data_IF_220803395279
#
_entry.id   IF_220803395279
#
_cell.length_a   1.000
_cell.length_b   1.000
_cell.length_c   1.000
_cell.angle_alpha   90.00
_cell.angle_beta   90.00
_cell.angle_gamma   90.00
#
_symmetry.space_group_name_H-M   'P 1'
#
loop_
_entity.id
_entity.type
_entity.pdbx_description
1 polymer ?
#
# COMPACT_ATOMS: atom_id res chain seq x y z
N UNK A 1 -17.00 3.74 18.94
CA UNK A 1 -17.34 2.36 18.63
C UNK A 1 -16.01 1.41 19.35
N UNK A 2 -15.50 1.31 18.49
CA UNK A 2 -14.32 0.48 18.84
C UNK A 2 -13.71 0.58 19.74
N UNK A 3 -13.36 1.74 20.20
CA UNK A 3 -12.54 2.37 21.24
C UNK A 3 -13.66 2.39 22.71
N UNK A 4 -14.66 2.15 22.29
CA UNK A 4 -16.00 1.81 23.33
C UNK A 4 -15.84 0.69 23.93
N UNK A 5 -15.91 -0.24 23.09
CA UNK A 5 -15.68 -1.69 23.28
C UNK A 5 -14.78 -1.66 24.08
N UNK A 6 -13.27 -1.33 23.30
CA UNK A 6 -12.27 -1.75 24.14
C UNK A 6 -11.88 -1.65 25.47
N UNK A 7 -12.77 -0.10 25.68
CA UNK A 7 -12.62 0.48 27.16
C UNK A 7 -13.94 0.10 28.36
N UNK A 8 -14.80 -0.53 27.61
CA UNK A 8 -15.89 -1.70 28.59
C UNK A 8 -15.43 -2.80 28.93
N UNK A 9 -14.41 -3.46 28.63
CA UNK A 9 -14.00 -4.78 28.70
C UNK A 9 -13.94 -6.01 27.59
N UNK A 10 -14.92 -4.86 26.86
CA UNK A 10 -15.32 -5.72 25.98
C UNK A 10 -14.74 -5.90 24.18
N UNK A 11 -13.58 -5.51 24.39
CA UNK A 11 -12.28 -5.24 23.25
C UNK A 11 -12.16 -7.07 23.26
N UNK A 12 -12.27 -7.76 21.57
CA UNK A 12 -11.41 -8.42 21.51
C UNK A 12 -10.21 -8.24 20.50
N UNK A 13 -9.52 -9.50 20.13
CA UNK A 13 -8.42 -9.52 19.12
C UNK A 13 -9.18 -8.81 17.85
N UNK A 14 -9.96 -9.07 17.41
CA UNK A 14 -10.85 -8.75 16.27
C UNK A 14 -11.31 -6.68 16.53
N UNK A 15 -11.28 -6.61 17.04
CA UNK A 15 -11.56 -5.24 17.81
C UNK A 15 -10.17 -4.10 17.90
N UNK A 16 -9.31 -4.60 18.76
CA UNK A 16 -7.77 -4.35 18.16
C UNK A 16 -7.57 -4.12 16.99
N UNK A 17 -7.76 -5.54 15.97
CA UNK A 17 -7.04 -5.33 14.80
C UNK A 17 -7.78 -3.82 13.76
N UNK A 18 -9.08 -4.17 13.70
CA UNK A 18 -9.99 -2.88 13.42
C UNK A 18 -9.23 -1.63 14.02
N UNK A 19 -9.17 -1.36 15.13
CA UNK A 19 -8.61 -0.65 15.37
C UNK A 19 -7.29 0.23 14.95
N UNK A 20 -6.38 -0.83 14.89
CA UNK A 20 -5.03 -0.51 13.91
C UNK A 20 -5.12 -0.07 12.82
N UNK A 21 -6.10 -1.04 11.91
CA UNK A 21 -6.60 -0.38 10.88
C UNK A 21 -7.11 0.80 10.17
N UNK A 22 -7.95 0.93 11.16
CA UNK A 22 -8.53 2.63 11.04
C UNK A 22 -7.52 3.41 11.41
N UNK A 23 -6.71 3.49 12.75
CA UNK A 23 -5.25 4.54 13.01
C UNK A 23 -5.04 4.53 11.43
N UNK A 24 -4.15 2.94 11.48
CA UNK A 24 -3.23 3.23 10.23
C UNK A 24 -4.08 3.96 8.84
N UNK A 25 -5.51 3.86 8.34
CA UNK A 25 -6.06 4.42 7.27
C UNK A 25 -6.28 5.98 7.62
N UNK A 26 -6.43 6.41 8.85
CA UNK A 26 -6.29 8.07 9.40
C UNK A 26 -5.23 9.00 9.69
N UNK A 27 -3.94 7.94 8.98
CA UNK A 27 -2.88 7.96 8.76
C UNK A 27 -2.11 8.26 9.99
N UNK A 28 -2.33 7.51 11.57
CA UNK A 28 -1.64 7.66 13.24
C UNK A 28 -1.13 6.29 12.35
N UNK A 29 0.12 6.56 11.69
CA UNK A 29 1.37 5.31 11.81
C UNK A 29 1.29 4.65 13.19
N UNK A 30 1.86 5.90 14.25
CA UNK A 30 2.39 5.37 15.42
C UNK A 30 1.23 4.76 16.19
N UNK A 31 -0.13 5.19 16.13
CA UNK A 31 -1.06 4.31 17.31
C UNK A 31 -1.06 3.34 16.64
N UNK A 32 -1.22 3.17 14.92
CA UNK A 32 -1.38 1.62 14.73
C UNK A 32 -0.38 0.64 15.05
N UNK A 33 0.83 1.49 14.83
CA UNK A 33 2.37 0.83 14.86
C UNK A 33 2.25 -0.06 16.61
N UNK A 34 1.93 0.92 17.34
CA UNK A 34 1.50 0.19 18.70
C UNK A 34 0.75 -0.77 19.19
N UNK A 35 -0.40 -0.52 18.12
CA UNK A 35 -2.09 -1.86 18.23
C UNK A 35 -0.94 -2.91 17.57
N UNK A 36 -0.42 -3.21 16.36
CA UNK A 36 -0.07 -4.35 16.06
C UNK A 36 1.30 -4.71 16.46
N UNK A 37 1.91 -4.21 16.91
CA UNK A 37 2.95 -4.62 17.67
C UNK A 37 2.48 -5.01 19.20
N UNK A 38 1.49 -4.45 20.08
CA UNK A 38 0.87 -5.38 20.74
C UNK A 38 0.32 -6.88 20.75
N UNK A 39 -0.40 -6.74 19.48
CA UNK A 39 -0.67 -7.95 18.89
C UNK A 39 0.31 -8.99 18.38
N UNK A 40 1.52 -8.20 18.15
CA UNK A 40 2.25 -9.10 17.59
C UNK A 40 3.22 -10.05 18.31
N UNK A 41 2.75 -9.44 19.41
CA UNK A 41 3.55 -9.76 21.23
C UNK A 41 2.75 -10.95 22.05
N UNK A 42 1.15 -11.62 21.27
CA UNK A 42 0.40 -12.21 22.18
C UNK A 42 1.04 -13.16 21.88
N UNK A 43 -0.05 -14.58 22.39
CA UNK A 43 0.09 -15.95 22.39
C UNK A 43 0.03 -16.74 21.25
N UNK A 44 -0.47 -16.12 20.79
CA UNK A 44 -1.46 -16.54 18.88
C UNK A 44 -1.47 -15.21 18.11
N UNK A 45 -0.13 -14.69 17.76
CA UNK A 45 -0.44 -13.57 16.84
C UNK A 45 -1.41 -14.06 15.35
N UNK A 46 -2.05 -12.73 15.05
CA UNK A 46 -2.74 -13.11 13.77
C UNK A 46 -1.59 -12.82 12.83
N UNK A 47 -1.88 -14.02 11.59
CA UNK A 47 -0.86 -14.54 10.40
C UNK A 47 -0.64 -12.73 9.56
N UNK A 48 -1.77 -12.26 9.71
CA UNK A 48 -1.34 -10.72 8.89
C UNK A 48 -0.65 -9.93 9.61
N UNK A 49 -0.55 -9.61 11.18
CA UNK A 49 0.38 -8.82 11.76
C UNK A 49 1.56 -8.39 11.63
N UNK A 50 2.36 -9.13 11.39
CA UNK A 50 3.82 -8.64 10.86
C UNK A 50 3.71 -7.98 9.25
N UNK A 51 2.91 -8.57 8.65
CA UNK A 51 2.79 -7.11 7.58
C UNK A 51 1.87 -5.96 7.37
N UNK A 52 1.57 -5.52 8.85
CA UNK A 52 0.55 -4.75 8.93
C UNK A 52 1.36 -3.83 9.85
N UNK A 53 2.19 -4.30 10.78
CA UNK A 53 3.35 -3.98 11.32
C UNK A 53 4.29 -3.06 10.82
N UNK A 54 5.22 -4.07 9.64
CA UNK A 54 5.86 -3.49 8.43
C UNK A 54 5.29 -2.31 8.24
N UNK A 55 4.34 -2.34 7.06
CA UNK A 55 3.22 -1.44 6.66
C UNK A 55 3.67 0.28 7.56
N UNK A 56 3.23 -0.04 8.87
CA UNK A 56 3.71 1.02 9.87
C UNK A 56 4.96 1.49 9.93
N UNK A 57 5.72 0.62 10.07
CA UNK A 57 7.29 1.00 10.49
C UNK A 57 7.45 1.86 8.99
N UNK A 58 7.24 1.19 8.00
CA UNK A 58 7.52 1.98 6.61
C UNK A 58 6.89 3.24 6.48
N UNK A 59 5.90 3.62 6.97
CA UNK A 59 5.40 4.73 6.38
C UNK A 59 5.39 6.10 8.28
N UNK A 60 6.02 5.41 8.97
CA UNK A 60 6.95 6.13 10.06
C UNK A 60 8.79 6.35 9.66
N UNK A 61 9.17 5.71 8.09
CA UNK A 61 10.45 5.99 7.89
C UNK A 61 11.17 4.67 8.37
N UNK A 62 11.06 3.57 9.54
CA UNK A 62 11.70 2.77 9.81
C UNK A 62 11.97 2.12 9.25
N UNK A 63 12.79 1.74 8.07
CA UNK A 63 12.97 1.01 7.15
C UNK A 63 13.33 -0.50 7.26
N UNK A 64 14.67 -0.27 8.20
CA UNK A 64 15.39 -1.48 8.50
C UNK A 64 14.52 -2.52 9.75
N UNK A 65 13.41 -1.89 10.69
CA UNK A 65 12.45 -2.17 11.39
C UNK A 65 11.33 -2.58 10.21
N UNK A 66 10.93 -2.42 9.40
CA UNK A 66 10.32 -3.13 8.74
C UNK A 66 10.58 -4.33 8.27
N UNK A 67 11.90 -4.39 7.25
CA UNK A 67 12.56 -5.52 6.68
C UNK A 67 12.89 -6.64 7.76
N UNK A 68 12.98 -6.13 9.04
CA UNK A 68 13.42 -7.33 10.13
C UNK A 68 11.89 -8.07 10.80
N UNK A 69 10.89 -7.21 10.73
CA UNK A 69 9.69 -7.39 11.09
C UNK A 69 9.24 -8.76 9.97
N UNK A 70 9.53 -8.17 8.67
CA UNK A 70 8.98 -9.18 7.09
C UNK A 70 9.63 -10.36 7.20
N UNK A 71 10.66 -10.53 8.01
CA UNK A 71 10.96 -11.98 8.50
C UNK A 71 10.32 -12.81 8.95
N UNK A 72 9.50 -12.75 9.78
CA UNK A 72 8.26 -13.26 10.58
C UNK A 72 7.15 -13.37 9.65
N UNK A 73 6.91 -12.80 8.74
CA UNK A 73 5.60 -12.68 7.87
C UNK A 73 5.58 -13.79 7.33
N UNK A 74 4.20 -14.68 6.77
CA UNK A 74 3.89 -15.21 5.73
C UNK A 74 3.78 -13.99 4.61
N UNK A 75 4.75 -15.48 3.47
CA UNK A 75 4.41 -14.99 1.81
C UNK A 75 3.33 -14.39 1.70
N UNK A 76 2.90 -13.35 1.02
CA UNK A 76 1.53 -12.35 0.64
C UNK A 76 1.97 -11.17 -0.47
N UNK A 77 1.10 -10.82 -1.20
CA UNK A 77 0.86 -10.17 -2.19
C UNK A 77 1.48 -8.99 -1.18
N UNK A 78 0.60 -8.53 -0.08
CA UNK A 78 1.29 -7.62 0.52
C UNK A 78 2.92 -7.32 0.31
N UNK A 79 3.25 -8.27 1.10
CA UNK A 79 4.76 -8.94 1.35
C UNK A 79 5.17 -7.72 0.22
N UNK A 80 4.98 -8.92 -0.40
CA UNK A 80 5.75 -8.54 -2.18
C UNK A 80 5.86 -7.01 -2.41
N UNK A 81 4.97 -6.59 -2.26
CA UNK A 81 4.50 -4.53 -2.84
C UNK A 81 5.89 -4.01 -1.57
N UNK A 82 5.48 -4.14 -0.39
CA UNK A 82 6.22 -3.61 0.54
C UNK A 82 7.71 -3.95 0.54
N UNK A 83 8.02 -5.21 0.30
CA UNK A 83 9.71 -5.28 0.25
C UNK A 83 9.87 -4.48 -1.29
N UNK A 84 9.38 -4.62 -2.00
CA UNK A 84 10.03 -3.72 -3.59
C UNK A 84 9.83 -2.37 -3.46
N UNK A 85 8.89 -1.21 -2.23
CA UNK A 85 8.91 -0.30 -2.08
C UNK A 85 10.75 -0.50 -0.42
N UNK A 86 10.71 -1.08 0.26
CA UNK A 86 11.78 -1.25 1.16
C UNK A 86 13.13 -1.13 -0.24
N UNK A 87 13.14 -2.15 -0.90
CA UNK A 87 14.30 -2.57 -1.42
C UNK A 87 14.63 -0.96 -2.41
N UNK A 88 13.60 -0.15 -2.71
CA UNK A 88 13.89 1.13 -3.45
C UNK A 88 14.32 2.17 -2.17
N UNK A 89 13.49 1.96 -1.15
CA UNK A 89 14.05 2.87 -0.22
C UNK A 89 15.43 2.79 0.57
N UNK A 90 15.97 1.54 0.61
CA UNK A 90 17.62 1.20 0.96
C UNK A 90 18.01 1.19 -0.14
N UNK A 91 18.09 1.53 -1.39
CA UNK A 91 18.81 1.41 -2.45
C UNK A 91 19.47 0.04 -3.05
N UNK A 92 18.83 -1.00 -2.39
CA UNK A 92 19.18 -2.84 -2.97
C UNK A 92 18.20 -2.78 -4.07
N UNK A 93 19.30 -2.63 -5.35
CA UNK A 93 18.54 -2.76 -6.73
C UNK A 93 18.71 -4.62 -6.61
N UNK A 94 19.70 -5.31 -6.43
CA UNK A 94 19.41 -6.48 -6.38
C UNK A 94 17.93 -7.06 -6.09
N UNK A 95 17.40 -7.19 -5.02
CA UNK A 95 16.28 -7.51 -4.43
C UNK A 95 15.06 -6.37 -4.84
N UNK A 96 15.68 -4.89 -5.47
CA UNK A 96 14.10 -4.69 -5.65
C UNK A 96 13.96 -5.18 -7.33
N UNK A 97 14.86 -5.85 -7.76
CA UNK A 97 14.71 -6.27 -9.38
C UNK A 97 13.97 -7.70 -8.86
N UNK A 98 14.51 -8.68 -7.89
CA UNK A 98 14.06 -10.28 -7.70
C UNK A 98 12.35 -9.68 -7.22
N UNK A 99 11.93 -8.74 -6.39
CA UNK A 99 10.99 -8.62 -5.89
C UNK A 99 9.69 -7.81 -7.34
N UNK A 100 10.36 -6.76 -8.20
CA UNK A 100 10.07 -7.12 -9.43
C UNK A 100 9.05 -7.65 -10.32
N UNK A 101 10.24 -9.00 -10.08
CA UNK A 101 9.90 -10.00 -10.84
C UNK A 101 8.84 -10.96 -10.46
N UNK A 102 8.20 -10.76 -9.02
CA UNK A 102 6.57 -11.50 -8.15
C UNK A 102 5.93 -10.33 -8.23
N UNK A 103 6.08 -9.15 -8.78
CA UNK A 103 4.90 -8.76 -8.97
C UNK A 103 4.03 -9.34 -10.39
N UNK A 104 2.59 -9.15 -10.24
CA UNK A 104 1.39 -9.90 -10.95
C UNK A 104 0.74 -8.45 -12.08
N UNK A 105 -0.30 -8.80 -12.69
CA UNK A 105 -0.71 -8.37 -13.65
C UNK A 105 -1.91 -7.95 -12.94
N UNK A 106 -2.20 -7.83 -11.29
CA UNK A 106 -2.86 -7.03 -10.96
C UNK A 106 -2.82 -5.60 -10.38
N UNK A 107 -3.93 -5.01 -10.41
CA UNK A 107 -4.55 -3.91 -10.44
C UNK A 107 -3.36 -3.16 -8.83
N UNK A 108 -3.01 -3.67 -7.64
CA UNK A 108 -2.76 -3.85 -6.90
C UNK A 108 -1.04 -3.39 -6.80
N UNK A 109 -0.54 -4.74 -7.54
CA UNK A 109 0.99 -4.44 -8.22
C UNK A 109 1.67 -3.91 -9.11
N UNK A 110 0.42 -2.95 -10.17
CA UNK A 110 0.77 -2.40 -11.38
C UNK A 110 0.67 -1.14 -10.75
N UNK A 111 0.45 -0.60 -9.81
CA UNK A 111 0.08 0.50 -8.84
C UNK A 111 1.30 0.73 -8.02
N UNK A 112 1.89 -0.52 -7.49
CA UNK A 112 3.23 -0.48 -6.81
C UNK A 112 3.89 -0.05 -7.62
N UNK A 113 4.09 -0.58 -9.00
CA UNK A 113 5.31 -1.17 -9.85
C UNK A 113 5.06 0.49 -10.68
N UNK A 114 4.15 1.39 -11.12
CA UNK A 114 3.73 2.54 -10.90
C UNK A 114 4.51 3.60 -10.32
N UNK A 115 4.07 3.16 -9.16
CA UNK A 115 4.43 4.22 -8.14
C UNK A 115 5.98 4.16 -7.79
N UNK A 116 7.16 2.61 -8.07
CA UNK A 116 8.30 3.04 -8.23
C UNK A 116 8.99 3.71 -9.22
N UNK A 117 8.63 3.17 -10.52
CA UNK A 117 8.71 3.85 -12.12
C UNK A 117 8.81 6.20 -11.67
N UNK A 118 7.64 6.02 -10.73
CA UNK A 118 7.50 7.67 -10.47
C UNK A 118 8.59 8.52 -9.81
N UNK A 119 8.89 7.31 -8.30
CA UNK A 119 9.94 7.54 -7.68
C UNK A 119 11.44 7.59 -8.24
N UNK A 120 11.43 6.60 -9.31
CA UNK A 120 12.90 6.79 -9.96
C UNK A 120 12.92 8.07 -11.52
N UNK A 121 12.51 8.65 -11.53
CA UNK A 121 11.52 9.65 -12.45
C UNK A 121 11.44 8.75 -13.88
N UNK A 122 11.30 8.15 -13.87
CA UNK A 122 10.70 6.91 -15.00
C UNK A 122 9.25 7.30 -15.52
N UNK A 123 9.14 8.70 -15.34
CA UNK A 123 7.37 9.17 -16.24
C UNK A 123 6.74 8.93 -16.81
N UNK A 124 7.56 8.40 -18.22
CA UNK A 124 6.67 8.04 -19.31
C UNK A 124 6.30 6.02 -19.04
N UNK A 125 6.73 5.34 -18.09
CA UNK A 125 6.72 4.19 -17.90
C UNK A 125 5.66 4.45 -16.92
N UNK A 126 5.69 5.15 -15.67
CA UNK A 126 4.44 5.52 -14.58
C UNK A 126 3.71 5.69 -15.15
N UNK A 127 3.17 6.65 -16.23
CA UNK A 127 2.39 7.19 -16.95
C UNK A 127 1.72 6.13 -17.67
N UNK A 128 2.18 5.56 -18.35
CA UNK A 128 1.86 4.27 -19.66
C UNK A 128 0.73 3.43 -18.65
N UNK A 129 1.53 2.87 -17.36
CA UNK A 129 1.02 1.82 -16.80
C UNK A 129 -0.46 2.83 -15.68
N UNK A 130 -0.25 3.66 -15.50
CA UNK A 130 -1.85 4.84 -14.61
C UNK A 130 -2.42 4.61 -15.64
N UNK A 131 -2.14 4.81 -17.39
CA UNK A 131 -3.32 5.05 -18.00
C UNK A 131 -4.03 3.66 -18.78
N UNK A 132 -3.16 2.98 -18.47
CA UNK A 132 -3.63 1.31 -18.54
C UNK A 132 -4.60 0.97 -17.76
N UNK A 133 -4.21 1.10 -16.55
CA UNK A 133 -5.05 1.02 -15.28
C UNK A 133 -6.84 1.25 -15.10
N UNK A 134 -6.56 2.73 -15.97
CA UNK A 134 -7.45 3.68 -15.92
C UNK A 134 -8.62 2.90 -16.91
N UNK A 135 -7.67 2.81 -18.52
CA UNK A 135 -8.46 1.77 -19.52
C UNK A 135 -9.32 0.58 -18.71
N UNK A 136 -8.52 -0.18 -18.55
CA UNK A 136 -9.17 -1.64 -18.08
C UNK A 136 -10.67 -1.22 -16.64
N UNK A 137 -10.49 -0.30 -16.16
CA UNK A 137 -11.52 0.07 -15.18
C UNK A 137 -12.93 0.66 -15.59
N UNK A 138 -12.81 1.17 -16.68
CA UNK A 138 -14.01 1.37 -17.62
C UNK A 138 -14.72 0.66 -18.50
N UNK A 139 -14.79 -0.60 -18.31
CA UNK A 139 -15.05 -1.84 -19.26
C UNK A 139 -14.92 -1.44 -20.47
N UNK A 140 -14.45 -0.25 -21.06
CA UNK A 140 -13.85 0.14 -22.20
C UNK A 140 -13.27 -0.14 -23.05
N UNK A 141 -14.14 -1.75 -24.02
CA UNK A 141 -13.61 -1.86 -25.27
C UNK A 141 -12.62 -1.21 -26.34
N UNK A 142 -11.88 -1.40 -26.62
CA UNK A 142 -10.87 -0.91 -27.46
C UNK A 142 -11.58 0.52 -28.35
N UNK A 143 -11.19 1.45 -27.97
CA UNK A 143 -11.74 2.41 -28.78
C UNK A 143 -10.07 3.45 -28.57
N UNK A 144 -9.60 3.87 -29.82
CA UNK A 144 -8.35 4.55 -30.19
C UNK A 144 -8.38 6.25 -29.38
N UNK A 145 -7.70 6.39 -28.69
CA UNK A 145 -8.10 7.41 -27.15
C UNK A 145 -6.71 8.23 -28.40
N UNK A 146 -6.80 9.29 -28.67
CA UNK A 146 -5.76 10.31 -29.66
C UNK A 146 -4.95 11.06 -27.97
N UNK A 147 -3.99 11.82 -28.63
CA UNK A 147 -3.30 13.02 -27.53
C UNK A 147 -3.84 13.32 -26.77
N UNK A 148 -5.29 14.50 -27.83
CA UNK A 148 -6.03 15.22 -26.61
C UNK A 148 -7.20 14.97 -25.79
N UNK A 149 -6.88 13.67 -25.83
CA UNK A 149 -8.71 13.25 -25.10
C UNK A 149 -7.84 12.95 -23.69
N UNK A 150 -6.26 13.35 -23.48
CA UNK A 150 -5.32 13.13 -21.96
C UNK A 150 -5.57 14.70 -21.08
N UNK A 151 -5.36 15.56 -22.34
CA UNK A 151 -5.62 17.02 -22.16
C UNK A 151 -7.08 17.15 -21.61
N UNK A 152 -8.56 16.73 -22.20
CA UNK A 152 -9.61 16.57 -21.73
C UNK A 152 -9.84 15.86 -20.54
N UNK A 153 -8.94 14.83 -19.95
CA UNK A 153 -8.78 14.27 -18.85
C UNK A 153 -8.28 14.87 -18.02
N UNK A 154 -6.91 15.97 -17.73
CA UNK A 154 -7.00 17.00 -17.03
C UNK A 154 -8.12 17.54 -16.56
N UNK A 155 -9.13 18.11 -17.84
CA UNK A 155 -10.60 19.09 -16.86
C UNK A 155 -11.73 18.38 -16.22
N UNK A 156 -11.18 17.02 -16.24
CA UNK A 156 -12.35 16.01 -15.26
C UNK A 156 -11.98 16.06 -13.85
N UNK A 157 -11.08 16.30 -13.66
CA UNK A 157 -9.66 16.20 -12.13
C UNK A 157 -10.58 16.75 -11.33
N UNK A 158 -11.38 18.57 -11.50
CA UNK A 158 -12.02 19.24 -10.34
C UNK A 158 -13.12 18.69 -9.66
N UNK A 159 -13.69 17.19 -10.09
CA UNK A 159 -14.92 16.82 -9.09
C UNK A 159 -14.06 15.88 -8.11
N UNK A 160 -12.78 15.53 -8.59
CA UNK A 160 -11.60 14.07 -7.39
C UNK A 160 -10.82 14.66 -6.53
N UNK A 161 -11.36 14.33 -5.30
CA UNK A 161 -10.92 15.36 -3.81
C UNK A 161 -9.28 15.26 -4.25
N UNK A 162 -8.69 16.18 -4.13
CA UNK A 162 -7.09 16.80 -4.28
C UNK A 162 -6.21 16.08 -3.23
N UNK A 163 -6.71 14.98 -2.50
CA UNK A 163 -6.29 13.73 -1.94
C UNK A 163 -5.50 12.99 -2.75
N UNK A 164 -6.02 12.93 -4.10
CA UNK A 164 -5.29 11.86 -4.85
C UNK A 164 -4.05 11.04 -5.32
N UNK A 165 -3.71 12.40 -5.38
CA UNK A 165 -2.06 12.72 -5.76
C UNK A 165 -0.88 12.25 -5.21
N UNK A 166 -1.15 12.22 -3.64
CA UNK A 166 -0.39 12.36 -2.69
C UNK A 166 -0.36 10.65 -2.30
N UNK A 167 -0.80 9.70 -2.94
CA UNK A 167 -1.73 8.14 -2.62
C UNK A 167 -0.71 7.25 -3.11
N UNK A 168 0.25 7.41 -3.80
CA UNK A 168 1.03 6.40 -4.28
C UNK A 168 1.62 5.14 -3.69
N UNK A 169 2.01 5.29 -2.57
CA UNK A 169 2.65 3.87 -1.32
C UNK A 169 0.73 3.73 -0.59
N UNK A 170 0.28 4.83 -0.23
CA UNK A 170 -0.98 4.90 0.09
C UNK A 170 -1.88 3.63 -0.24
N UNK A 171 -2.28 3.63 -1.56
CA UNK A 171 -2.97 3.28 -2.11
C UNK A 171 -2.56 1.91 -2.56
N UNK A 172 -1.14 1.52 -2.72
CA UNK A 172 -0.64 0.38 -3.39
C UNK A 172 -0.72 -0.71 -2.32
N UNK A 173 -0.54 -0.28 -1.16
CA UNK A 173 -0.95 -0.59 0.37
C UNK A 173 -2.21 -0.93 1.18
N UNK A 174 -2.88 0.37 0.88
CA UNK A 174 -4.24 0.39 1.92
C UNK A 174 -5.61 -0.25 1.04
N UNK A 175 -5.25 -1.08 -0.14
CA UNK A 175 -6.82 -1.71 -0.40
C UNK A 175 -5.72 -3.13 -0.57
N UNK A 176 -6.21 -3.76 0.44
CA UNK A 176 -6.09 -4.99 0.75
C UNK A 176 -8.09 -4.73 1.33
N UNK A 177 -8.35 -5.41 0.09
CA UNK A 177 -9.77 -6.33 0.33
C UNK A 177 -9.92 -7.89 0.37
#
# INVERSE_FOLDING_TARGET
LLEFDQSSGKGTELTEKWMGYCAFHLGDYKRAMNIYKNLANSANPPSEVYVNLACCYFFLGLYSQAEKVLENATDCPLKVRLLFHLCHKLDDESRLIENHNKLQNVTEDMLSLAAVHYLRSHYKEAIDIYKRILLDNRGCSKQQIRESDVYEFIELFPNWSTSYLALNVYVALCYYK
#
